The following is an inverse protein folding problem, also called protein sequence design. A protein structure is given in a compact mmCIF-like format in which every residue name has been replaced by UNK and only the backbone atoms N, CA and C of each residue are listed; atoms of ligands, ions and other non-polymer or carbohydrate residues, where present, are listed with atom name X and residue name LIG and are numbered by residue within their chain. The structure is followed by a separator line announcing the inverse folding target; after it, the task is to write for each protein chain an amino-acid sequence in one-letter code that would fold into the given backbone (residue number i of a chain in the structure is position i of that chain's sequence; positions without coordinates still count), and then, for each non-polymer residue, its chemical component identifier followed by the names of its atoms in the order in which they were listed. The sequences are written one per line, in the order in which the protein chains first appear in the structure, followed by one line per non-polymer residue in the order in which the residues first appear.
data_IF_798042829638
#
_entry.id   IF_798042829638
#
_cell.length_a   1.000
_cell.length_b   1.000
_cell.length_c   1.000
_cell.angle_alpha   90.00
_cell.angle_beta   90.00
_cell.angle_gamma   90.00
#
_symmetry.space_group_name_H-M   'P 1'
#
loop_
_entity.id
_entity.type
_entity.pdbx_description
1 polymer ?
#
# COMPACT_ATOMS: atom_id res chain seq x y z
N UNK A 1 9.98 -25.48 -32.89
CA UNK A 1 10.18 -24.13 -32.12
C UNK A 1 8.89 -23.67 -31.33
N UNK A 2 8.12 -24.02 -31.23
CA UNK A 2 6.74 -23.60 -31.02
C UNK A 2 6.68 -24.87 -29.96
N UNK A 3 6.48 -25.65 -30.02
CA UNK A 3 6.54 -26.67 -28.99
C UNK A 3 6.90 -26.70 -27.73
N UNK A 4 8.47 -26.28 -28.13
CA UNK A 4 9.19 -26.28 -27.10
C UNK A 4 8.76 -25.64 -25.80
N UNK A 5 8.20 -24.12 -26.28
CA UNK A 5 7.84 -23.02 -25.57
C UNK A 5 6.64 -23.47 -25.24
N UNK A 6 5.56 -24.16 -25.44
CA UNK A 6 4.24 -24.45 -24.60
C UNK A 6 4.97 -26.13 -23.27
N UNK A 7 6.03 -26.70 -23.91
CA UNK A 7 6.27 -27.08 -22.91
C UNK A 7 7.20 -27.04 -21.22
N UNK A 8 8.09 -25.40 -21.60
CA UNK A 8 8.55 -24.56 -20.82
C UNK A 8 7.18 -24.12 -19.62
N UNK A 9 6.16 -23.24 -20.74
CA UNK A 9 5.15 -22.78 -20.11
C UNK A 9 4.22 -24.18 -19.20
N UNK A 10 4.41 -25.12 -19.73
CA UNK A 10 3.43 -26.24 -18.79
C UNK A 10 4.46 -26.26 -17.62
N UNK A 11 5.39 -26.57 -17.65
CA UNK A 11 6.54 -27.00 -16.84
C UNK A 11 6.64 -25.27 -15.53
N UNK A 12 6.75 -24.88 -15.91
CA UNK A 12 6.07 -23.10 -15.26
C UNK A 12 4.96 -22.90 -14.14
N UNK A 13 4.30 -23.61 -15.10
CA UNK A 13 2.52 -23.77 -14.62
C UNK A 13 2.55 -24.53 -13.33
N UNK A 14 3.42 -25.56 -13.66
CA UNK A 14 3.72 -26.65 -12.62
C UNK A 14 4.27 -26.25 -10.96
N UNK A 15 5.45 -25.44 -11.66
CA UNK A 15 6.07 -25.06 -10.14
C UNK A 15 5.57 -23.58 -9.50
N UNK A 16 4.93 -22.91 -10.24
CA UNK A 16 4.11 -21.77 -9.98
C UNK A 16 2.62 -22.59 -8.99
N UNK A 17 2.48 -23.88 -9.35
CA UNK A 17 1.25 -24.33 -8.39
C UNK A 17 -0.36 -23.85 -8.95
N UNK A 18 -0.52 -23.41 -10.31
CA UNK A 18 -1.25 -23.52 -11.13
C UNK A 18 -2.05 -24.72 -10.89
N UNK A 19 -3.40 -24.64 -10.17
CA UNK A 19 -4.60 -25.44 -10.44
C UNK A 19 -5.25 -26.37 -11.32
N UNK A 20 -5.19 -26.40 -12.39
CA UNK A 20 -5.36 -26.39 -13.64
C UNK A 20 -3.76 -27.11 -14.57
N UNK A 21 -2.47 -26.69 -14.05
CA UNK A 21 -1.19 -27.18 -14.77
C UNK A 21 -1.16 -28.96 -15.06
N UNK A 22 -2.52 -29.47 -14.75
CA UNK A 22 -2.61 -31.00 -15.32
C UNK A 22 -3.21 -31.19 -16.83
N UNK A 23 -3.91 -29.81 -17.27
CA UNK A 23 -4.69 -29.81 -18.50
C UNK A 23 -3.30 -29.32 -19.40
N UNK A 24 -3.77 -29.81 -21.00
CA UNK A 24 -2.39 -29.85 -21.71
C UNK A 24 -2.45 -28.70 -22.29
N UNK A 25 -0.79 -27.54 -22.45
CA UNK A 25 -1.24 -26.96 -22.50
C UNK A 25 -1.51 -25.93 -23.93
N UNK A 26 -1.59 -26.89 -24.74
CA UNK A 26 -2.46 -26.17 -25.89
C UNK A 26 -3.83 -26.17 -25.86
N UNK A 27 -4.28 -26.29 -25.05
CA UNK A 27 -5.82 -25.58 -24.11
C UNK A 27 -5.53 -24.30 -24.35
N UNK A 28 -4.66 -23.84 -23.89
CA UNK A 28 -4.67 -22.56 -23.38
C UNK A 28 -4.85 -20.99 -24.53
N UNK A 29 -4.25 -22.18 -25.75
CA UNK A 29 -3.63 -20.99 -26.93
C UNK A 29 -5.39 -20.75 -27.55
N UNK A 30 -6.17 -21.26 -27.09
CA UNK A 30 -7.98 -21.51 -28.13
C UNK A 30 -8.68 -20.84 -26.57
N UNK A 31 -9.59 -20.00 -27.46
CA UNK A 31 -10.88 -20.09 -27.18
C UNK A 31 -11.32 -21.04 -25.75
N UNK A 32 -11.79 -20.78 -24.33
CA UNK A 32 -12.35 -21.96 -23.77
C UNK A 32 -11.88 -21.47 -22.11
N UNK A 33 -12.39 -22.33 -21.33
CA UNK A 33 -11.82 -22.08 -20.00
C UNK A 33 -10.98 -22.02 -19.58
N UNK A 34 -9.60 -22.86 -20.19
CA UNK A 34 -8.48 -22.83 -19.87
C UNK A 34 -7.92 -21.53 -19.70
N UNK A 35 -7.88 -21.20 -20.80
CA UNK A 35 -7.04 -19.77 -20.91
C UNK A 35 -8.37 -18.75 -20.17
N UNK A 36 -9.12 -18.79 -20.09
CA UNK A 36 -10.09 -17.66 -19.02
C UNK A 36 -9.98 -18.42 -17.93
N UNK A 37 -9.74 -19.19 -17.05
CA UNK A 37 -9.20 -19.62 -16.14
C UNK A 37 -7.51 -19.06 -15.58
N UNK A 38 -6.74 -19.08 -16.92
CA UNK A 38 -5.12 -18.65 -16.25
C UNK A 38 -5.56 -16.99 -16.22
N UNK A 39 -5.87 -16.62 -16.68
CA UNK A 39 -6.04 -14.73 -16.86
C UNK A 39 -6.59 -15.02 -15.64
N UNK A 40 -7.90 -15.11 -15.17
CA UNK A 40 -8.21 -14.91 -13.87
C UNK A 40 -7.58 -15.32 -12.70
N UNK A 41 -6.70 -16.76 -12.74
CA UNK A 41 -6.09 -16.62 -11.79
C UNK A 41 -4.53 -15.64 -11.67
N UNK A 42 -4.28 -14.95 -12.43
CA UNK A 42 -3.22 -13.73 -12.88
C UNK A 42 -4.26 -13.06 -11.85
N UNK A 43 -5.50 -12.12 -12.55
CA UNK A 43 -5.58 -11.50 -11.08
C UNK A 43 -6.27 -11.88 -10.17
N UNK A 44 -7.02 -12.95 -9.46
CA UNK A 44 -6.65 -13.14 -8.14
C UNK A 44 -5.61 -13.21 -7.71
N UNK A 45 -4.25 -14.10 -8.32
CA UNK A 45 -3.07 -13.98 -7.39
C UNK A 45 -2.75 -12.01 -7.20
N UNK A 46 -3.10 -10.62 -8.07
CA UNK A 46 -2.66 -9.62 -7.72
C UNK A 46 -3.81 -8.82 -6.91
N UNK A 47 -4.88 -9.40 -6.91
CA UNK A 47 -6.31 -8.74 -6.15
C UNK A 47 -6.38 -9.36 -4.85
N UNK A 48 -6.14 -10.91 -5.01
CA UNK A 48 -6.91 -11.70 -3.74
C UNK A 48 -8.49 -11.59 -3.88
N UNK A 49 -9.23 -11.54 -2.79
CA UNK A 49 -10.52 -11.73 -2.50
C UNK A 49 -11.32 -10.42 -3.29
N UNK A 50 -10.59 -9.24 -3.63
CA UNK A 50 -10.62 -8.37 -4.22
C UNK A 50 -11.15 -8.38 -5.82
N UNK A 51 -10.98 -9.53 -5.86
CA UNK A 51 -10.69 -10.34 -7.85
C UNK A 51 -11.98 -10.07 -8.24
N UNK A 52 -12.71 -9.22 -9.16
CA UNK A 52 -14.20 -9.81 -10.00
C UNK A 52 -14.52 -10.95 -10.19
N UNK A 53 -13.24 -11.47 -10.21
CA UNK A 53 -14.09 -13.17 -10.20
C UNK A 53 -14.08 -14.18 -9.26
N UNK A 54 -14.12 -13.75 -8.37
CA UNK A 54 -13.77 -14.04 -6.70
C UNK A 54 -14.97 -14.93 -6.07
N UNK A 55 -16.28 -14.77 -7.09
CA UNK A 55 -17.51 -15.59 -6.19
C UNK A 55 -17.92 -16.19 -7.67
N UNK A 56 -17.83 -16.66 -8.87
CA UNK A 56 -18.14 -17.27 -10.00
C UNK A 56 -18.13 -18.98 -9.13
N UNK A 57 -19.19 -19.91 -9.23
CA UNK A 57 -19.52 -20.98 -9.36
C UNK A 57 -18.95 -21.86 -10.43
N UNK A 58 -17.92 -22.46 -11.05
CA UNK A 58 -17.72 -22.75 -12.21
C UNK A 58 -18.09 -24.51 -11.80
N UNK A 59 -19.50 -24.93 -10.97
CA UNK A 59 -20.06 -26.18 -11.27
C UNK A 59 -21.46 -25.64 -11.52
N UNK A 60 -21.48 -26.53 -12.71
CA UNK A 60 -22.50 -26.85 -13.99
C UNK A 60 -23.98 -25.92 -13.33
N UNK A 61 -24.14 -24.84 -14.72
CA UNK A 61 -24.74 -25.01 -15.37
C UNK A 61 -25.07 -24.21 -16.57
N UNK A 62 -25.69 -24.25 -17.69
CA UNK A 62 -25.25 -23.33 -18.96
C UNK A 62 -25.03 -21.75 -18.99
N UNK A 63 -23.68 -21.46 -19.01
CA UNK A 63 -23.31 -20.31 -18.62
C UNK A 63 -24.52 -19.75 -19.80
N UNK A 64 -24.97 -18.19 -19.58
CA UNK A 64 -25.67 -17.39 -20.24
C UNK A 64 -24.82 -17.16 -21.14
N UNK A 65 -24.70 -16.94 -22.80
CA UNK A 65 -23.79 -16.32 -23.86
C UNK A 65 -23.70 -14.36 -23.62
N UNK A 66 -24.64 -13.98 -23.08
CA UNK A 66 -23.91 -12.37 -22.41
C UNK A 66 -22.94 -12.37 -20.88
N UNK A 67 -23.25 -13.58 -20.36
CA UNK A 67 -22.82 -13.34 -19.16
C UNK A 67 -21.00 -14.16 -19.60
N UNK A 68 -20.68 -14.55 -20.72
CA UNK A 68 -19.53 -15.11 -20.70
C UNK A 68 -19.19 -14.03 -21.84
N UNK A 69 -19.79 -13.20 -22.31
CA UNK A 69 -19.49 -12.08 -23.13
C UNK A 69 -18.91 -10.90 -22.93
N UNK A 70 -19.59 -10.58 -21.18
CA UNK A 70 -19.37 -9.88 -20.24
C UNK A 70 -17.68 -9.55 -19.44
N UNK A 71 -17.66 -11.23 -19.17
CA UNK A 71 -16.98 -12.16 -18.57
C UNK A 71 -15.24 -11.74 -19.55
N UNK A 72 -15.62 -12.14 -20.88
CA UNK A 72 -14.37 -11.81 -21.45
C UNK A 72 -13.91 -10.06 -21.97
N UNK A 73 -14.78 -9.08 -21.70
CA UNK A 73 -15.33 -7.83 -22.00
C UNK A 73 -13.73 -7.58 -21.01
N UNK A 74 -14.10 -8.02 -19.32
CA UNK A 74 -13.59 -7.42 -18.27
C UNK A 74 -12.19 -8.16 -18.37
N UNK A 75 -12.06 -9.62 -19.03
CA UNK A 75 -10.80 -9.81 -19.05
C UNK A 75 -9.81 -9.18 -19.73
N UNK A 76 -10.65 -8.31 -20.73
CA UNK A 76 -9.50 -7.54 -21.93
C UNK A 76 -9.25 -6.38 -21.20
N UNK A 77 -10.48 -5.83 -21.07
CA UNK A 77 -9.89 -4.60 -20.00
C UNK A 77 -9.09 -5.02 -18.94
N UNK A 78 -8.55 -5.55 -17.87
CA UNK A 78 -7.93 -5.88 -17.42
C UNK A 78 -6.39 -5.92 -18.00
N UNK A 79 -6.65 -7.02 -19.10
CA UNK A 79 -5.61 -7.53 -19.66
C UNK A 79 -4.55 -6.14 -20.51
N UNK A 80 -5.36 -4.91 -20.99
CA UNK A 80 -4.71 -3.77 -21.60
C UNK A 80 -4.56 -3.33 -20.45
N UNK A 81 -5.04 -3.11 -19.00
CA UNK A 81 -4.50 -2.26 -18.17
C UNK A 81 -2.69 -2.73 -17.32
N UNK A 82 -3.00 -4.50 -17.47
CA UNK A 82 -1.53 -4.73 -17.06
C UNK A 82 -0.87 -4.88 -18.01
N UNK A 83 -0.70 -3.96 -19.49
CA UNK A 83 -0.27 -4.32 -20.53
C UNK A 83 0.28 -5.71 -21.22
N UNK A 84 -0.28 -6.54 -20.83
CA UNK A 84 -0.68 -7.87 -21.42
C UNK A 84 -1.34 -7.91 -23.04
N UNK A 85 -1.75 -6.61 -23.24
CA UNK A 85 -2.46 -6.47 -24.66
C UNK A 85 -1.97 -4.50 -24.83
N UNK A 86 -2.11 -4.45 -26.23
CA UNK A 86 -2.19 -2.81 -26.14
C UNK A 86 -3.27 -2.16 -26.47
N UNK A 87 -4.48 -2.75 -26.95
CA UNK A 87 -6.16 -2.55 -26.56
C UNK A 87 -6.55 -3.28 -26.03
N UNK A 88 -8.18 -2.71 -25.36
CA UNK A 88 -9.21 -3.74 -25.28
C UNK A 88 -9.80 -4.56 -26.28
N UNK A 89 -9.51 -5.57 -26.07
CA UNK A 89 -9.29 -6.63 -27.67
C UNK A 89 -10.14 -8.29 -27.27
N UNK A 90 -11.58 -8.30 -27.14
CA UNK A 90 -11.96 -9.73 -26.75
C UNK A 90 -11.28 -10.75 -27.64
N UNK A 91 -11.05 -10.48 -29.11
CA UNK A 91 -10.99 -11.82 -30.29
C UNK A 91 -9.27 -12.35 -29.46
N UNK A 92 -8.61 -11.39 -29.89
CA UNK A 92 -7.19 -11.36 -28.41
C UNK A 92 -7.38 -12.26 -27.35
N UNK A 93 -8.28 -12.08 -26.21
CA UNK A 93 -8.29 -12.90 -25.26
C UNK A 93 -9.36 -14.24 -25.20
N UNK A 94 -9.75 -14.18 -26.47
CA UNK A 94 -10.77 -15.71 -27.22
C UNK A 94 -9.25 -16.63 -27.91
N UNK A 95 -8.19 -16.19 -27.79
CA UNK A 95 -6.80 -16.98 -28.49
C UNK A 95 -7.12 -16.33 -30.19
N UNK A 96 -7.35 -15.59 -30.80
CA UNK A 96 -7.36 -15.00 -32.02
C UNK A 96 -6.13 -14.50 -32.33
N UNK A 97 -5.24 -14.97 -33.75
CA UNK A 97 -4.22 -14.47 -33.87
C UNK A 97 -3.34 -15.25 -34.37
N UNK A 98 -2.05 -15.29 -34.57
CA UNK A 98 -1.30 -16.10 -34.82
C UNK A 98 -1.04 -17.41 -33.52
N UNK A 99 -0.11 -18.11 -34.33
CA UNK A 99 0.71 -19.15 -33.00
C UNK A 99 1.59 -18.39 -31.70
N UNK A 100 2.29 -17.38 -32.43
CA UNK A 100 3.42 -16.96 -32.08
C UNK A 100 2.61 -16.18 -31.02
N UNK A 101 1.85 -14.84 -31.82
CA UNK A 101 1.08 -13.99 -30.95
C UNK A 101 0.55 -14.69 -29.80
N UNK A 102 -0.42 -15.61 -29.30
CA UNK A 102 -1.14 -16.59 -28.66
C UNK A 102 -0.05 -17.25 -27.56
N UNK A 103 1.11 -18.11 -28.41
CA UNK A 103 1.98 -18.27 -27.18
C UNK A 103 2.60 -16.99 -26.24
N UNK A 104 3.16 -15.51 -26.81
CA UNK A 104 3.48 -14.53 -26.05
C UNK A 104 2.76 -14.19 -25.32
N UNK A 105 1.34 -13.90 -25.82
CA UNK A 105 0.38 -13.73 -24.34
C UNK A 105 0.06 -14.33 -23.37
N UNK A 106 0.64 -15.88 -23.53
CA UNK A 106 0.04 -17.09 -22.18
C UNK A 106 1.77 -16.92 -21.26
N UNK A 107 2.90 -16.40 -22.15
CA UNK A 107 4.10 -16.26 -21.40
C UNK A 107 4.11 -15.02 -20.75
N UNK A 108 3.88 -13.70 -21.50
CA UNK A 108 3.33 -13.04 -20.42
C UNK A 108 2.85 -13.07 -19.10
N UNK A 109 1.52 -13.16 -19.00
CA UNK A 109 0.43 -14.06 -17.90
C UNK A 109 1.51 -14.46 -17.04
N UNK A 110 2.22 -15.41 -17.30
CA UNK A 110 2.95 -16.37 -16.64
C UNK A 110 4.11 -15.93 -15.69
N UNK A 111 4.48 -14.95 -16.51
CA UNK A 111 6.08 -14.34 -16.26
C UNK A 111 5.32 -13.44 -14.77
N UNK A 112 3.76 -12.69 -15.28
CA UNK A 112 3.20 -11.96 -14.92
C UNK A 112 3.14 -12.93 -13.15
N UNK A 113 2.74 -13.67 -13.41
CA UNK A 113 2.70 -14.24 -11.96
C UNK A 113 3.74 -14.90 -11.06
N UNK A 114 4.79 -14.96 -12.18
CA UNK A 114 5.95 -15.59 -11.90
C UNK A 114 6.47 -14.45 -10.42
N UNK A 115 6.79 -13.40 -11.06
CA UNK A 115 6.94 -11.55 -10.61
C UNK A 115 5.62 -11.89 -9.75
N UNK A 116 4.40 -11.54 -9.75
CA UNK A 116 3.65 -11.13 -8.36
C UNK A 116 4.13 -12.49 -7.40
N UNK A 117 4.78 -13.30 -7.74
CA UNK A 117 4.80 -14.31 -6.20
C UNK A 117 6.69 -13.46 -5.49
N UNK A 118 7.88 -13.20 -6.49
CA UNK A 118 8.20 -12.38 -6.32
C UNK A 118 8.63 -11.37 -5.89
N UNK A 119 7.56 -11.12 -5.88
CA UNK A 119 7.50 -9.11 -5.57
C UNK A 119 7.79 -8.69 -4.18
N UNK A 120 7.55 -9.73 -3.30
CA UNK A 120 8.73 -9.18 -2.05
C UNK A 120 9.32 -11.14 -1.55
N UNK A 121 10.35 -10.87 -2.18
CA UNK A 121 11.47 -11.69 -2.39
C UNK A 121 11.71 -12.01 -1.00
N UNK A 122 11.47 -13.33 0.14
CA UNK A 122 12.19 -13.52 1.11
C UNK A 122 13.26 -13.48 1.41
N UNK A 123 13.91 -13.78 0.11
CA UNK A 123 15.62 -14.22 0.23
C UNK A 123 16.50 -12.94 0.00
N UNK A 124 15.71 -11.39 -0.50
CA UNK A 124 16.51 -10.95 -0.93
C UNK A 124 16.73 -9.63 0.40
N UNK A 125 17.89 -9.54 0.87
CA UNK A 125 18.59 -8.88 1.85
C UNK A 125 17.52 -6.95 1.62
N UNK A 126 17.24 -6.41 2.70
CA UNK A 126 16.57 -5.00 2.66
C UNK A 126 17.06 -3.99 2.06
N UNK A 127 18.60 -4.44 1.62
CA UNK A 127 19.03 -3.42 0.58
C UNK A 127 19.31 -3.83 -0.69
N UNK A 128 18.99 -5.19 -1.02
CA UNK A 128 18.69 -5.41 -2.23
C UNK A 128 17.00 -4.86 -2.46
N UNK A 129 16.28 -5.06 -1.92
CA UNK A 129 14.95 -4.61 -1.97
C UNK A 129 15.00 -3.38 -2.57
N UNK A 130 15.76 -2.06 -1.53
CA UNK A 130 15.59 -0.58 -1.49
C UNK A 130 16.79 -0.96 -2.47
N UNK A 131 17.44 -1.50 -3.29
CA UNK A 131 18.17 -1.06 -5.04
C UNK A 131 17.45 -1.04 -5.75
N UNK A 132 16.56 -2.31 -5.63
CA UNK A 132 15.58 -2.59 -6.84
C UNK A 132 14.05 -1.85 -6.70
N UNK A 133 13.75 -1.03 -5.86
CA UNK A 133 12.93 -0.27 -5.40
C UNK A 133 13.32 0.89 -6.18
N UNK A 134 14.14 1.63 -6.07
CA UNK A 134 14.53 3.06 -6.46
C UNK A 134 14.76 2.83 -8.14
N UNK A 135 15.38 1.37 -8.33
CA UNK A 135 15.81 1.22 -9.96
C UNK A 135 14.03 1.32 -10.68
N UNK A 136 13.18 0.87 -9.68
CA UNK A 136 11.27 0.85 -10.30
C UNK A 136 11.28 2.38 -10.30
N UNK A 137 11.37 2.83 -9.26
CA UNK A 137 11.36 4.49 -9.04
C UNK A 137 11.98 5.38 -10.44
N UNK A 138 13.06 5.11 -10.67
CA UNK A 138 13.94 5.74 -11.69
C UNK A 138 13.08 5.70 -13.32
N UNK A 139 12.78 4.05 -13.43
CA UNK A 139 12.70 3.60 -14.52
C UNK A 139 10.95 4.30 -14.92
N UNK A 140 10.08 4.68 -13.28
CA UNK A 140 8.86 5.33 -13.75
C UNK A 140 8.91 6.54 -14.20
N UNK A 141 9.71 7.39 -13.59
CA UNK A 141 9.99 8.86 -14.00
C UNK A 141 10.79 9.28 -15.48
N UNK A 142 11.11 8.13 -15.74
CA UNK A 142 12.02 7.98 -17.22
C UNK A 142 10.85 8.12 -17.71
N UNK A 143 9.83 6.74 -17.63
CA UNK A 143 8.78 6.62 -18.55
C UNK A 143 7.91 8.01 -18.34
N UNK A 144 7.94 8.44 -17.61
CA UNK A 144 6.95 9.68 -17.28
C UNK A 144 7.46 10.87 -18.32
N UNK A 145 8.78 11.11 -17.84
CA UNK A 145 9.65 12.33 -18.65
C UNK A 145 9.50 11.99 -20.38
N UNK A 146 9.56 10.62 -20.92
CA UNK A 146 9.38 10.25 -22.40
C UNK A 146 7.68 10.81 -22.51
N UNK A 147 6.57 10.66 -21.78
CA UNK A 147 5.20 11.01 -22.17
C UNK A 147 4.86 12.34 -22.04
N UNK A 148 5.94 13.00 -21.25
CA UNK A 148 5.59 14.51 -21.55
C UNK A 148 6.91 15.07 -22.27
N UNK A 149 7.81 13.92 -22.62
CA UNK A 149 8.52 14.65 -24.06
C UNK A 149 7.77 15.65 -25.14
N UNK A 150 8.50 16.63 -26.10
CA UNK A 150 8.13 16.71 -27.05
C UNK A 150 7.56 16.12 -27.98
N UNK A 151 8.28 14.85 -28.47
CA UNK A 151 7.81 14.16 -29.18
C UNK A 151 6.58 13.39 -28.74
N UNK A 152 6.10 12.93 -27.84
CA UNK A 152 5.12 12.29 -27.23
C UNK A 152 4.02 13.22 -26.87
N UNK A 153 3.10 14.58 -28.45
CA UNK A 153 2.29 14.86 -28.56
C UNK A 153 0.52 14.12 -28.13
N UNK A 154 0.44 14.43 -26.98
CA UNK A 154 -0.66 13.68 -26.35
C UNK A 154 -2.03 14.64 -26.66
N UNK A 155 -2.44 15.88 -27.10
CA UNK A 155 -2.74 16.39 -27.60
C UNK A 155 -2.96 16.85 -28.96
N UNK A 156 -4.52 16.89 -29.61
CA UNK A 156 -4.82 17.15 -30.50
C UNK A 156 -3.90 19.05 -31.20
N UNK A 157 -3.18 19.68 -32.30
CA UNK A 157 -2.44 20.55 -32.31
C UNK A 157 -3.43 21.63 -32.15
N UNK A 158 -4.83 21.96 -31.90
CA UNK A 158 -5.74 22.51 -31.78
C UNK A 158 -6.18 23.01 -30.08
N UNK A 159 -5.31 21.79 -29.56
CA UNK A 159 -6.10 22.59 -27.80
C UNK A 159 -4.62 23.39 -27.41
N UNK A 160 -4.89 24.42 -27.29
CA UNK A 160 -4.50 25.14 -26.37
C UNK A 160 -4.13 25.30 -24.91
N UNK A 161 -3.29 24.27 -24.64
CA UNK A 161 -3.56 24.39 -22.70
C UNK A 161 -3.22 25.77 -22.07
N UNK A 162 -4.26 26.58 -21.82
CA UNK A 162 -3.80 27.82 -21.13
C UNK A 162 -3.34 27.31 -19.50
N UNK A 163 -2.29 27.02 -19.48
CA UNK A 163 -1.51 26.73 -18.30
C UNK A 163 -2.41 27.27 -17.18
N UNK A 164 -3.03 27.63 -16.36
CA UNK A 164 -3.53 27.94 -15.22
C UNK A 164 -2.51 28.45 -14.24
N UNK A 165 -1.83 27.86 -13.79
CA UNK A 165 -0.34 28.50 -13.34
C UNK A 165 0.95 28.64 -13.60
N UNK A 166 1.31 30.09 -14.47
CA UNK A 166 3.03 29.59 -14.91
C UNK A 166 3.70 28.68 -14.32
N UNK A 167 4.31 28.05 -14.89
CA UNK A 167 5.40 27.04 -14.55
C UNK A 167 6.30 28.30 -13.26
N UNK A 168 6.86 27.23 -12.32
CA UNK A 168 8.23 28.10 -11.71
C UNK A 168 9.17 28.37 -12.49
N UNK A 169 9.38 29.56 -12.30
CA UNK A 169 11.10 29.77 -13.23
C UNK A 169 11.92 28.81 -12.26
N UNK A 170 13.43 27.83 -13.26
CA UNK A 170 14.55 26.96 -12.91
C UNK A 170 15.06 28.14 -12.06
N UNK A 171 15.61 29.09 -11.63
CA UNK A 171 16.23 29.36 -10.83
C UNK A 171 15.58 29.90 -9.67
N UNK A 172 14.50 29.68 -9.38
CA UNK A 172 13.66 29.47 -7.97
C UNK A 172 13.99 28.29 -7.92
N UNK A 173 13.58 27.12 -8.71
CA UNK A 173 13.62 25.81 -8.20
C UNK A 173 15.26 25.65 -7.85
N UNK A 174 16.12 26.02 -8.59
CA UNK A 174 17.01 25.87 -8.01
C UNK A 174 17.90 26.35 -6.53
N UNK A 175 17.24 27.46 -6.22
CA UNK A 175 17.43 28.30 -5.29
C UNK A 175 17.06 27.35 -3.65
N UNK A 176 15.66 26.97 -4.18
CA UNK A 176 14.93 26.25 -3.37
C UNK A 176 15.64 24.49 -3.07
N UNK A 177 16.12 24.12 -4.14
CA UNK A 177 17.26 23.18 -3.92
C UNK A 177 18.50 23.28 -2.95
N UNK A 178 19.09 24.47 -3.42
CA UNK A 178 20.12 25.03 -2.58
C UNK A 178 19.89 24.95 -1.46
N UNK A 179 18.34 25.77 -0.83
CA UNK A 179 18.17 25.35 0.45
C UNK A 179 17.86 24.78 1.27
N UNK A 180 17.51 23.53 0.55
CA UNK A 180 17.07 22.17 0.87
C UNK A 180 18.31 21.73 0.81
N UNK A 181 19.15 21.30 0.54
CA UNK A 181 20.55 20.70 0.54
C UNK A 181 21.30 21.57 1.55
N UNK A 182 21.35 22.60 2.10
CA UNK A 182 21.68 23.34 3.11
C UNK A 182 21.15 22.44 4.45
N UNK A 183 19.52 22.43 5.01
CA UNK A 183 19.40 21.85 5.64
C UNK A 183 19.53 20.50 5.68
N UNK A 184 19.39 19.47 4.95
CA UNK A 184 20.14 18.58 4.84
C UNK A 184 21.30 18.27 5.74
N UNK A 185 22.61 19.21 4.81
CA UNK A 185 23.83 19.08 5.59
C UNK A 185 24.26 19.00 7.47
N UNK A 186 22.89 20.17 7.64
CA UNK A 186 23.09 21.25 8.57
C UNK A 186 22.17 19.45 9.97
N UNK A 187 21.35 19.22 9.00
CA UNK A 187 20.70 17.81 9.90
C UNK A 187 21.93 16.29 9.79
N UNK A 188 22.44 15.99 8.72
CA UNK A 188 23.54 15.03 8.91
C UNK A 188 24.49 15.23 9.86
N UNK A 189 25.05 16.57 10.38
CA UNK A 189 26.02 17.24 11.33
C UNK A 189 25.36 16.96 12.34
N UNK A 190 24.32 17.15 12.60
CA UNK A 190 23.49 16.91 14.40
C UNK A 190 23.20 15.56 14.81
N UNK A 191 22.93 14.85 13.67
CA UNK A 191 23.00 13.20 13.57
C UNK A 191 24.52 12.66 13.86
N UNK A 192 25.72 12.95 13.39
CA UNK A 192 26.69 12.72 13.28
C UNK A 192 27.51 13.58 14.79
N UNK A 193 26.80 14.15 14.86
CA UNK A 193 27.27 15.00 16.32
C UNK A 193 26.70 14.07 17.51
N UNK A 194 25.60 13.52 17.62
CA UNK A 194 24.48 12.70 18.11
C UNK A 194 25.23 11.50 18.43
N UNK A 195 25.51 10.80 17.08
CA UNK A 195 26.36 9.47 17.41
C UNK A 195 27.69 9.35 17.94
N UNK A 196 28.60 10.19 17.75
CA UNK A 196 29.73 10.59 18.31
C UNK A 196 29.34 10.80 19.96
N UNK A 197 28.83 11.33 20.36
CA UNK A 197 27.94 11.39 21.60
C UNK A 197 27.67 10.25 22.15
N UNK A 198 26.88 9.43 21.65
CA UNK A 198 25.84 8.07 22.44
C UNK A 198 26.38 6.97 21.17
N UNK A 199 27.03 6.11 21.89
CA UNK A 199 27.66 4.80 21.02
C UNK A 199 25.82 4.38 21.17
N UNK A 200 25.58 4.06 20.36
CA UNK A 200 24.44 3.14 19.88
C UNK A 200 24.96 1.81 20.83
N UNK A 201 24.51 1.81 22.19
CA UNK A 201 24.26 0.22 22.75
C UNK A 201 22.93 -0.64 22.41
N UNK A 202 22.72 -1.52 21.46
CA UNK A 202 21.71 -2.67 21.44
C UNK A 202 21.32 -3.46 23.11
N UNK A 203 22.06 -3.29 23.74
CA UNK A 203 22.36 -4.02 24.97
C UNK A 203 22.54 -3.07 26.68
N UNK A 204 21.74 -1.60 26.01
CA UNK A 204 21.33 -0.95 27.16
C UNK A 204 20.94 -1.23 28.06
N UNK A 205 21.19 -0.94 29.37
CA UNK A 205 20.32 -1.72 30.34
C UNK A 205 19.56 -0.94 30.94
N UNK A 206 17.80 -0.45 30.46
CA UNK A 206 17.15 -0.02 30.78
C UNK A 206 16.24 0.04 32.22
N UNK A 207 17.16 -0.55 33.00
CA UNK A 207 16.36 -1.56 34.02
C UNK A 207 15.62 -0.26 35.17
N UNK A 208 16.64 0.72 35.28
CA UNK A 208 16.64 1.50 35.68
C UNK A 208 15.47 2.74 35.34
N UNK A 209 15.43 2.95 33.97
CA UNK A 209 14.32 3.93 33.51
C UNK A 209 13.16 3.34 32.84
N UNK A 210 13.39 1.78 33.00
CA UNK A 210 11.93 1.39 32.88
C UNK A 210 11.09 1.18 34.36
N UNK A 211 11.92 0.94 35.59
CA UNK A 211 11.68 0.96 36.70
C UNK A 211 11.41 2.86 37.38
N UNK A 212 12.17 3.64 36.75
CA UNK A 212 11.52 4.94 36.99
C UNK A 212 10.03 5.67 36.02
N UNK A 213 9.79 5.16 34.92
CA UNK A 213 8.98 4.86 33.90
C UNK A 213 7.23 4.08 34.60
N UNK A 214 7.82 3.12 34.86
CA UNK A 214 6.84 2.19 36.19
C UNK A 214 5.95 2.62 37.27
N UNK A 215 7.42 3.70 37.95
CA UNK A 215 6.85 4.21 39.50
C UNK A 215 6.06 5.51 38.97
N UNK A 216 6.38 6.65 37.75
CA UNK A 216 5.60 7.58 37.47
C UNK A 216 4.07 6.84 36.86
N UNK A 217 3.72 5.72 36.23
CA UNK A 217 2.78 5.19 35.95
C UNK A 217 1.81 5.04 37.15
N UNK A 218 2.59 4.05 37.77
CA UNK A 218 1.65 3.79 38.82
C UNK A 218 1.34 4.73 39.72
N UNK A 219 2.05 5.93 39.95
CA UNK A 219 1.58 7.24 40.77
C UNK A 219 0.22 8.27 39.64
N UNK A 220 0.85 7.99 38.37
CA UNK A 220 -0.84 8.28 38.05
C UNK A 220 -1.74 7.58 37.88
N UNK A 221 -1.70 6.10 37.57
CA UNK A 221 -2.72 5.35 38.03
C UNK A 221 -3.87 5.73 39.21
N UNK A 222 -2.85 6.01 40.06
CA UNK A 222 -3.12 6.50 41.62
C UNK A 222 -4.08 7.36 41.78
N UNK A 223 -3.26 8.34 40.96
CA UNK A 223 -4.42 9.68 41.00
C UNK A 223 -5.05 9.49 40.40
N UNK A 224 -5.50 8.89 38.77
CA UNK A 224 -6.39 8.82 38.42
C UNK A 224 -7.74 7.70 39.24
N UNK A 225 -6.97 7.04 39.94
CA UNK A 225 -7.84 6.21 40.64
C UNK A 225 -8.80 7.24 41.73
N UNK A 226 -8.27 8.30 42.73
CA UNK A 226 -8.28 9.39 43.20
C UNK A 226 -9.23 10.01 43.03
N UNK A 227 -8.68 10.43 41.69
CA UNK A 227 -9.78 11.23 40.72
C UNK A 227 -11.36 10.68 40.44
N UNK A 228 -11.32 9.64 39.99
CA UNK A 228 -12.32 8.55 39.88
C UNK A 228 -13.21 8.72 41.36
N UNK A 229 -12.95 8.17 42.47
CA UNK A 229 -13.03 8.21 43.20
C UNK A 229 -14.22 9.69 43.65
N UNK A 230 -13.49 10.82 43.92
CA UNK A 230 -13.94 11.80 44.11
C UNK A 230 -14.90 11.81 42.72
N UNK A 231 -14.65 12.29 41.71
CA UNK A 231 -16.21 12.47 40.65
C UNK A 231 -17.30 11.10 41.03
N UNK A 232 -16.58 10.27 41.25
CA UNK A 232 -18.76 9.32 41.24
C UNK A 232 -18.93 9.14 42.52
N UNK A 233 -18.48 9.15 43.75
CA UNK A 233 -18.36 9.90 45.03
C UNK A 233 -19.23 11.26 45.56
N UNK A 234 -18.35 11.87 45.14
CA UNK A 234 -18.64 13.15 45.58
C UNK A 234 -19.04 14.38 44.69
N UNK A 235 -18.70 14.52 43.47
CA UNK A 235 -19.40 14.91 42.54
C UNK A 235 -20.48 15.04 41.11
N UNK A 236 -20.82 13.49 41.22
CA UNK A 236 -21.60 12.84 40.72
C UNK A 236 -22.94 12.71 41.35
N UNK A 237 -23.04 12.34 42.78
CA UNK A 237 -24.30 12.73 43.08
C UNK A 237 -24.41 14.16 43.33
N UNK A 238 -23.67 15.05 43.60
CA UNK A 238 -24.03 16.51 43.74
C UNK A 238 -24.73 17.07 42.18
N UNK A 239 -24.26 16.64 41.06
CA UNK A 239 -24.84 16.55 39.73
C UNK A 239 -25.98 16.09 39.55
N UNK A 240 -26.34 14.86 40.11
CA UNK A 240 -27.43 14.82 39.83
C UNK A 240 -28.63 15.08 41.23
N UNK A 241 -28.60 15.25 42.16
CA UNK A 241 -29.39 15.75 43.42
C UNK A 241 -29.84 17.64 43.57
N UNK A 242 -29.35 18.26 43.07
CA UNK A 242 -29.44 19.38 42.79
C UNK A 242 -30.33 19.93 41.33
N UNK A 243 -31.72 20.32 41.54
CA UNK A 243 -32.25 21.04 40.23
C UNK A 243 -31.91 21.98 40.10
N UNK A 244 -31.18 22.57 40.52
CA UNK A 244 -30.17 23.92 39.98
C UNK A 244 -29.05 24.18 41.00
N UNK A 245 -27.72 24.41 40.66
CA UNK A 245 -26.55 24.55 41.85
C UNK A 245 -26.73 26.01 42.63
N UNK A 246 -26.93 26.36 43.46
CA UNK A 246 -26.42 27.60 44.11
C UNK A 246 -25.15 27.57 44.54
N UNK A 247 -24.53 28.56 44.03
CA UNK A 247 -22.86 28.99 44.62
C UNK A 247 -23.27 29.02 46.42
N UNK A 248 -22.64 28.62 46.96
CA UNK A 248 -22.03 28.64 48.01
C UNK A 248 -20.70 28.44 48.33
N UNK A 249 -19.82 29.01 48.63
CA UNK A 249 -18.78 29.63 48.82
C UNK A 249 -17.93 27.99 48.99
N UNK A 250 -17.08 27.96 48.15
CA UNK A 250 -15.89 26.29 47.78
C UNK A 250 -16.11 25.62 49.62
N UNK A 251 -16.75 24.65 49.68
CA UNK A 251 -16.07 24.05 50.54
C UNK A 251 -14.96 22.74 50.58
N UNK A 252 -14.68 22.57 52.09
CA UNK A 252 -13.71 21.76 51.65
C UNK A 252 -13.17 20.71 50.48
N UNK A 253 -14.09 20.02 49.95
CA UNK A 253 -14.43 19.09 49.00
C UNK A 253 -13.75 19.41 47.47
N UNK A 254 -14.38 20.72 47.22
CA UNK A 254 -13.81 21.79 45.90
C UNK A 254 -11.90 22.06 46.11
N UNK A 255 -11.35 22.46 47.59
CA UNK A 255 -10.26 22.80 47.82
C UNK A 255 -8.75 21.41 47.15
N UNK A 256 -9.81 20.17 47.63
CA UNK A 256 -9.20 19.10 47.69
C UNK A 256 -9.19 18.41 45.81
N UNK A 257 -10.45 18.91 45.27
CA UNK A 257 -10.21 18.70 43.16
C UNK A 257 -9.20 19.82 42.91
N UNK A 258 -9.16 21.09 43.64
CA UNK A 258 -8.28 22.04 43.01
C UNK A 258 -6.75 21.36 42.70
N UNK A 259 -6.15 20.88 44.26
CA UNK A 259 -5.14 20.24 44.62
C UNK A 259 -5.10 19.13 43.50
N UNK A 260 -5.80 18.23 43.95
CA UNK A 260 -5.58 17.09 42.85
C UNK A 260 -5.80 17.50 41.10
N UNK A 261 -6.38 18.31 40.75
CA UNK A 261 -6.07 18.80 39.40
C UNK A 261 -4.84 19.57 39.24
N UNK A 262 -4.58 20.08 40.19
CA UNK A 262 -3.30 21.23 39.79
C UNK A 262 -2.26 19.75 40.00
N UNK A 263 -1.86 19.00 40.86
CA UNK A 263 -1.17 17.60 40.73
C UNK A 263 -1.15 17.27 39.42
N UNK A 264 -2.39 17.10 38.79
CA UNK A 264 -2.24 16.49 37.48
C UNK A 264 -1.69 16.83 36.19
N UNK A 265 -1.89 18.66 36.34
CA UNK A 265 -1.32 19.90 35.38
C UNK A 265 -0.27 19.68 35.40
N UNK A 266 0.54 19.44 36.78
CA UNK A 266 1.64 19.28 36.65
C UNK A 266 2.74 18.07 35.85
N UNK A 267 1.66 17.09 35.98
CA UNK A 267 2.49 15.76 35.69
C UNK A 267 2.30 15.73 33.93
N UNK A 268 1.29 16.58 33.41
CA UNK A 268 1.12 16.80 32.22
C UNK A 268 1.69 17.87 31.28
N UNK A 269 2.12 18.70 32.22
CA UNK A 269 2.78 19.82 31.34
C UNK A 269 4.03 20.41 32.02
N UNK A 270 4.23 19.81 33.38
CA UNK A 270 5.65 20.11 33.79
C UNK A 270 6.66 19.44 33.63
#
# INVERSE_FOLDING_TARGET
MAARQMEEIQKKLSTLNYPRANAPAQSLLFAGMERYALLEWLFFRLLGDKSPFSQQNIQGDAIDRDEETGRIQYLAEIAKFLGITTSIDTEVIQGRGSYEERTEMIRLIVDLVEASIYADNPDWSVDEQVAKDIQLIDSIAEKQAQIFSEECKLFPADVQIQSIYPLPDVSELETKLAEQSKILLNLQQKVDDLASKHAYNPDEEYTEVESQLRSHLESFLETARSFNIIYTKEIRPWTHMMEVPQLHGFGPAANRLLEAYNMLLKVFFG
#
